data_IF_993223490782
#
_entry.id   IF_993223490782
#
_cell.length_a   1.000
_cell.length_b   1.000
_cell.length_c   1.000
_cell.angle_alpha   90.00
_cell.angle_beta   90.00
_cell.angle_gamma   90.00
#
_symmetry.space_group_name_H-M   'P 1'
#
loop_
_entity.id
_entity.type
_entity.pdbx_description
1 polymer ?
#
# COMPACT_ATOMS: atom_id res chain seq x y z
N UNK A 1 -9.70 6.53 20.64
CA UNK A 1 -9.61 5.17 21.63
C UNK A 1 -10.35 4.62 20.99
N UNK A 2 -8.78 3.62 20.79
CA UNK A 2 -9.14 1.66 20.74
C UNK A 2 -10.62 1.45 21.04
N UNK A 3 -10.84 1.41 21.99
CA UNK A 3 -12.11 1.05 22.63
C UNK A 3 -13.21 0.98 21.95
N UNK A 4 -13.36 1.91 20.96
CA UNK A 4 -14.46 2.37 19.88
C UNK A 4 -14.05 1.37 18.58
N UNK A 5 -12.92 1.41 18.48
CA UNK A 5 -12.64 0.29 17.08
C UNK A 5 -13.09 -0.92 17.08
N UNK A 6 -14.22 -1.10 15.95
CA UNK A 6 -14.33 -2.74 15.15
C UNK A 6 -13.44 -3.50 15.30
N UNK A 7 -13.31 -4.90 14.96
CA UNK A 7 -12.09 -5.79 15.05
C UNK A 7 -11.65 -5.76 13.82
N UNK A 8 -12.27 -5.07 12.44
CA UNK A 8 -11.72 -5.00 11.09
C UNK A 8 -10.81 -3.68 11.52
N UNK A 9 -11.11 -2.40 12.02
CA UNK A 9 -10.32 -1.37 12.18
C UNK A 9 -9.17 -1.66 12.80
N UNK A 10 -9.02 -2.50 14.16
CA UNK A 10 -7.97 -2.62 14.33
C UNK A 10 -7.34 -3.69 13.86
N UNK A 11 -7.57 -4.75 13.31
CA UNK A 11 -6.70 -5.39 11.90
C UNK A 11 -5.97 -4.40 10.70
N UNK A 12 -7.35 -3.29 10.27
CA UNK A 12 -6.54 -2.70 9.46
C UNK A 12 -5.42 -1.57 10.00
N UNK A 13 -5.71 -1.37 11.03
CA UNK A 13 -4.63 -0.66 12.23
C UNK A 13 -3.09 -1.06 12.40
N UNK A 14 -3.55 -2.43 12.65
CA UNK A 14 -1.63 -3.56 12.62
C UNK A 14 -1.26 -3.66 11.58
N UNK A 15 -2.01 -3.64 10.36
CA UNK A 15 -1.76 -3.97 8.80
C UNK A 15 -0.65 -2.33 8.61
N UNK A 16 -1.39 -1.21 9.05
CA UNK A 16 -0.81 0.08 8.59
C UNK A 16 0.36 0.58 9.39
N UNK A 17 0.77 -0.38 10.57
CA UNK A 17 1.84 0.16 11.29
C UNK A 17 3.26 -1.04 10.90
N UNK A 18 2.22 -2.06 9.88
CA UNK A 18 3.45 -2.99 9.96
C UNK A 18 4.68 -2.20 9.01
N UNK A 19 6.23 -2.87 9.41
CA UNK A 19 7.45 -2.26 9.46
C UNK A 19 7.76 -3.08 7.74
N UNK A 20 7.09 -3.93 7.21
CA UNK A 20 7.50 -4.36 6.00
C UNK A 20 6.58 -3.71 5.05
N UNK A 21 5.23 -3.82 5.14
CA UNK A 21 4.38 -3.84 3.94
C UNK A 21 3.86 -2.03 4.01
N UNK A 22 4.07 -1.48 4.22
CA UNK A 22 3.58 -0.29 4.91
C UNK A 22 5.63 0.80 4.58
N UNK A 23 6.81 0.15 4.21
CA UNK A 23 7.72 0.97 4.34
C UNK A 23 7.08 2.65 3.51
N UNK A 24 8.12 3.44 4.22
CA UNK A 24 8.24 4.69 4.22
C UNK A 24 6.85 5.51 4.22
N UNK A 25 6.00 4.82 5.09
CA UNK A 25 4.65 5.60 5.60
C UNK A 25 5.06 5.71 6.90
N UNK A 26 4.78 7.33 7.67
CA UNK A 26 4.86 7.68 9.32
C UNK A 26 3.24 6.86 10.45
N UNK A 27 2.99 5.82 9.68
CA UNK A 27 2.10 5.55 10.41
C UNK A 27 2.64 4.85 11.18
N UNK A 28 2.04 4.55 13.13
CA UNK A 28 3.16 3.94 13.92
C UNK A 28 4.01 4.25 14.57
N UNK A 29 4.97 5.42 14.04
CA UNK A 29 6.06 5.84 14.15
C UNK A 29 6.23 7.53 15.01
N UNK A 30 6.00 6.57 16.22
CA UNK A 30 5.64 7.59 17.73
C UNK A 30 7.31 7.48 18.68
N UNK A 31 8.34 8.51 18.43
CA UNK A 31 9.09 8.71 18.63
C UNK A 31 9.82 9.50 19.80
N UNK A 32 11.16 9.88 20.39
CA UNK A 32 10.87 11.06 21.32
C UNK A 32 11.41 12.38 20.14
N UNK A 33 11.31 13.47 20.41
CA UNK A 33 11.76 14.74 19.87
C UNK A 33 12.94 14.94 18.69
N UNK A 34 12.53 14.50 17.70
CA UNK A 34 13.14 14.32 16.47
C UNK A 34 12.73 15.22 15.77
N UNK A 35 12.98 16.14 14.96
CA UNK A 35 12.51 16.84 13.99
C UNK A 35 13.49 16.04 12.47
N UNK A 36 12.50 15.36 12.24
CA UNK A 36 13.09 14.50 10.83
C UNK A 36 12.66 15.90 10.06
N UNK A 37 13.40 15.84 8.59
CA UNK A 37 13.20 16.46 7.40
C UNK A 37 12.63 15.18 6.82
N UNK A 38 11.54 15.18 6.04
CA UNK A 38 10.51 15.13 5.22
C UNK A 38 10.08 15.29 4.11
N UNK A 39 9.94 13.87 2.63
CA UNK A 39 9.73 15.03 1.80
C UNK A 39 8.23 15.24 1.57
N UNK A 40 7.35 14.61 2.62
CA UNK A 40 5.58 14.80 2.57
C UNK A 40 5.47 14.64 3.68
N UNK A 41 4.77 15.59 4.00
CA UNK A 41 3.87 15.47 5.22
C UNK A 41 2.10 14.76 5.24
N UNK A 42 1.91 13.91 5.90
CA UNK A 42 0.42 13.40 6.11
C UNK A 42 -0.49 14.70 6.28
N UNK A 43 -1.57 14.53 5.40
CA UNK A 43 -2.70 15.81 5.20
C UNK A 43 -3.46 15.78 6.34
N UNK A 44 -3.15 15.17 7.41
CA UNK A 44 -4.00 15.17 8.72
C UNK A 44 -2.83 15.45 9.91
N UNK A 45 -3.29 16.51 10.12
CA UNK A 45 -1.74 16.98 11.58
C UNK A 45 -0.76 17.70 11.17
N UNK A 46 -1.01 18.25 10.46
CA UNK A 46 -0.05 19.33 9.47
C UNK A 46 -0.11 20.74 9.67
N UNK A 47 0.74 21.88 9.43
CA UNK A 47 0.45 22.96 9.47
C UNK A 47 1.30 23.69 8.62
N UNK A 48 1.07 24.52 7.73
CA UNK A 48 1.88 25.33 6.79
C UNK A 48 1.93 27.09 7.38
N UNK A 49 3.08 27.71 7.17
CA UNK A 49 3.50 28.70 7.34
C UNK A 49 2.32 29.61 6.02
N UNK A 50 1.50 31.21 6.75
CA UNK A 50 0.75 31.51 5.83
C UNK A 50 1.13 31.52 4.45
N UNK A 51 2.40 32.44 4.47
CA UNK A 51 2.98 33.31 3.55
C UNK A 51 3.76 32.01 2.64
N UNK A 52 4.19 30.66 3.04
CA UNK A 52 4.29 30.27 2.09
C UNK A 52 2.96 29.50 1.42
N UNK A 53 2.00 29.06 1.75
CA UNK A 53 1.04 28.65 1.56
C UNK A 53 0.63 29.80 -0.06
N UNK A 54 0.48 31.28 0.63
CA UNK A 54 0.62 32.07 -0.01
C UNK A 54 1.49 32.33 -1.33
N UNK A 55 2.50 31.84 -1.55
CA UNK A 55 3.57 31.91 -3.00
C UNK A 55 3.09 30.90 -3.48
N UNK A 56 2.89 29.72 -2.90
CA UNK A 56 2.52 28.19 -3.87
C UNK A 56 1.25 28.38 -4.37
N UNK A 57 0.27 29.41 -4.11
CA UNK A 57 -1.13 29.00 -4.42
C UNK A 57 -1.74 28.01 -3.74
N UNK A 58 -1.60 27.80 -2.60
CA UNK A 58 -2.14 26.95 -2.29
C UNK A 58 -2.65 25.42 -2.30
N UNK A 59 -3.79 24.58 -2.02
CA UNK A 59 -3.79 23.76 -2.70
C UNK A 59 -4.76 23.97 -3.68
N UNK A 60 -4.59 22.36 -4.85
CA UNK A 60 -5.49 22.54 -6.27
C UNK A 60 -6.49 21.89 -5.71
N UNK A 61 -7.98 23.15 -5.46
CA UNK A 61 -8.81 22.81 -5.41
C UNK A 61 -9.94 21.83 -6.81
N UNK A 62 -9.44 21.74 -7.56
CA UNK A 62 -9.43 21.22 -8.97
C UNK A 62 -8.97 19.52 -8.69
N UNK A 63 -7.89 19.11 -7.55
CA UNK A 63 -7.62 17.84 -7.34
C UNK A 63 -8.47 17.04 -7.19
N UNK A 64 -8.28 15.51 -7.88
CA UNK A 64 -8.95 14.33 -7.86
C UNK A 64 -8.79 13.73 -6.16
N UNK A 65 -7.40 14.21 -6.16
CA UNK A 65 -7.01 13.56 -4.49
C UNK A 65 -5.36 14.24 -4.57
N UNK A 66 -4.19 13.78 -3.44
CA UNK A 66 -2.93 14.05 -3.61
C UNK A 66 -2.60 15.37 -3.53
N UNK A 67 -3.57 16.14 -2.83
CA UNK A 67 -3.14 17.76 -3.18
C UNK A 67 -2.45 17.70 -1.94
N UNK A 68 -2.34 17.27 -1.06
CA UNK A 68 -1.39 17.32 0.19
C UNK A 68 0.15 16.46 -0.85
N UNK A 69 -0.17 16.03 -1.60
CA UNK A 69 1.43 15.84 -2.19
C UNK A 69 2.23 16.73 -2.87
N UNK A 70 1.13 17.09 -3.92
CA UNK A 70 1.20 18.21 -4.49
C UNK A 70 1.67 19.13 -4.36
N UNK A 71 0.97 19.67 -2.89
CA UNK A 71 1.10 20.92 -1.75
C UNK A 71 2.78 21.30 -1.85
N UNK A 72 2.95 20.00 -1.38
CA UNK A 72 4.25 19.54 -0.29
C UNK A 72 5.33 19.66 -1.23
N UNK A 73 4.96 18.99 -2.78
CA UNK A 73 6.02 18.98 -3.61
C UNK A 73 6.10 20.38 -4.45
N UNK A 74 5.59 21.29 -4.54
CA UNK A 74 5.34 22.85 -5.04
C UNK A 74 6.09 23.50 -3.63
N UNK A 75 6.01 23.61 -2.74
CA UNK A 75 6.76 24.04 -1.11
C UNK A 75 7.86 23.81 -1.45
N UNK A 76 8.52 22.15 -2.02
CA UNK A 76 9.92 21.75 -1.83
C UNK A 76 10.80 22.67 -2.99
N UNK A 77 9.44 23.01 -4.15
CA UNK A 77 10.55 23.22 -5.68
C UNK A 77 10.92 24.55 -5.15
N UNK A 78 10.36 25.47 -3.84
CA UNK A 78 10.95 26.92 -3.61
C UNK A 78 11.92 26.80 -2.95
N UNK A 79 12.90 25.35 -2.50
CA UNK A 79 13.94 25.40 -1.43
C UNK A 79 13.46 25.12 -0.11
N UNK A 80 12.48 25.51 0.22
CA UNK A 80 11.83 25.02 1.32
C UNK A 80 11.40 23.46 2.01
N UNK A 81 11.72 23.39 3.18
CA UNK A 81 11.93 22.11 3.48
C UNK A 81 10.57 21.70 4.93
N UNK A 82 10.03 20.17 4.67
CA UNK A 82 9.36 19.91 5.39
C UNK A 82 9.70 19.49 6.64
N UNK A 83 9.36 19.32 7.84
CA UNK A 83 9.64 18.75 8.71
C UNK A 83 8.77 17.89 9.66
N UNK A 84 8.63 16.75 10.06
CA UNK A 84 7.76 16.40 11.07
C UNK A 84 8.52 15.84 12.89
N UNK A 85 7.24 16.09 13.48
CA UNK A 85 8.15 16.05 14.86
C UNK A 85 7.19 14.52 15.21
N UNK A 86 7.38 13.68 15.75
CA UNK A 86 7.50 12.89 16.47
C UNK A 86 6.86 12.77 17.53
N UNK A 87 6.72 13.92 18.23
CA UNK A 87 6.04 14.15 19.58
C UNK A 87 4.68 14.49 19.30
N UNK A 88 4.35 15.23 18.19
CA UNK A 88 3.00 15.72 17.71
C UNK A 88 2.32 14.66 16.98
N UNK A 89 1.29 13.91 18.15
CA UNK A 89 1.09 12.62 17.91
C UNK A 89 -0.55 13.01 17.96
N UNK A 90 -1.60 12.41 17.02
CA UNK A 90 -2.54 12.46 16.60
C UNK A 90 -3.19 10.80 16.09
N UNK A 91 -4.42 10.29 16.90
CA UNK A 91 -4.86 8.91 16.84
C UNK A 91 -5.90 9.42 15.81
N UNK A 92 -5.81 8.85 14.79
CA UNK A 92 -6.53 8.53 13.99
C UNK A 92 -7.46 7.48 13.56
N UNK A 93 -8.85 7.22 13.76
CA UNK A 93 -9.93 5.87 13.78
C UNK A 93 -9.75 5.35 12.40
N UNK A 94 -9.18 4.18 12.11
CA UNK A 94 -9.57 3.57 11.14
C UNK A 94 -10.81 3.45 9.99
N UNK A 95 -10.97 3.88 8.71
CA UNK A 95 -12.09 3.07 7.81
C UNK A 95 -12.19 1.56 8.29
N UNK A 96 -13.86 0.90 8.19
CA UNK A 96 -14.18 -0.24 7.95
C UNK A 96 -13.79 -0.85 6.70
N UNK A 97 -13.41 -2.07 6.60
CA UNK A 97 -12.34 -2.57 5.54
C UNK A 97 -12.95 -2.42 4.01
N UNK A 98 -14.49 -2.51 3.99
CA UNK A 98 -15.44 -1.55 3.15
C UNK A 98 -14.92 -0.42 2.14
N UNK A 99 -14.60 0.41 2.91
CA UNK A 99 -14.30 2.37 2.88
C UNK A 99 -12.61 2.27 2.79
N UNK A 100 -11.80 1.17 3.11
CA UNK A 100 -10.38 1.32 3.02
C UNK A 100 -10.22 0.90 1.46
N UNK A 101 -10.93 -0.20 1.29
CA UNK A 101 -10.57 -1.02 -0.14
C UNK A 101 -10.44 0.16 -0.78
N UNK A 102 -11.94 1.20 -1.00
CA UNK A 102 -11.83 2.20 -2.10
C UNK A 102 -11.00 3.07 -1.91
N UNK A 103 -10.93 3.72 -0.60
CA UNK A 103 -9.15 4.95 -0.31
C UNK A 103 -8.46 4.52 -0.84
N UNK A 104 -7.85 2.83 -0.27
CA UNK A 104 -6.51 2.64 -1.19
C UNK A 104 -6.63 2.18 -2.63
N UNK A 105 -7.67 1.77 -3.56
CA UNK A 105 -7.24 1.75 -4.84
C UNK A 105 -7.51 3.27 -4.67
N UNK A 106 -7.69 4.30 -4.42
CA UNK A 106 -8.10 5.51 -5.10
C UNK A 106 -6.54 6.09 -4.94
N UNK A 107 -5.67 5.75 -3.59
CA UNK A 107 -4.16 6.38 -3.44
C UNK A 107 -3.51 5.86 -4.80
N UNK A 108 -4.18 4.68 -4.92
CA UNK A 108 -2.73 3.93 -5.96
C UNK A 108 -3.35 4.59 -7.23
N UNK A 109 -4.59 4.90 -7.49
CA UNK A 109 -4.66 5.76 -9.07
C UNK A 109 -4.39 6.90 -8.48
N UNK A 110 -4.78 7.94 -7.82
CA UNK A 110 -4.61 9.20 -7.50
C UNK A 110 -2.29 9.44 -7.77
N UNK A 111 -1.76 8.68 -6.84
CA UNK A 111 -0.59 8.67 -6.93
C UNK A 111 0.06 8.25 -8.51
N UNK A 112 -0.33 7.45 -9.15
CA UNK A 112 0.35 7.44 -10.25
C UNK A 112 0.08 8.17 -11.65
N UNK A 113 -0.74 9.08 -11.23
CA UNK A 113 -1.39 10.53 -12.40
C UNK A 113 -0.29 11.09 -11.62
N UNK A 114 -0.33 11.43 -10.36
CA UNK A 114 0.55 12.75 -9.78
C UNK A 114 2.24 12.39 -10.39
N UNK A 115 2.74 10.87 -9.58
CA UNK A 115 3.87 10.52 -10.26
C UNK A 115 4.26 11.23 -12.14
N UNK A 116 2.94 10.70 -12.90
CA UNK A 116 3.43 11.25 -14.50
C UNK A 116 3.52 12.36 -14.51
N UNK A 117 2.64 13.40 -13.87
CA UNK A 117 3.11 14.67 -14.15
C UNK A 117 4.22 14.88 -13.34
N UNK A 118 4.44 14.97 -12.23
CA UNK A 118 5.43 15.10 -11.91
C UNK A 118 6.68 14.11 -11.23
N UNK A 119 7.49 13.79 -12.25
CA UNK A 119 8.33 12.53 -12.06
C UNK A 119 9.18 12.33 -10.66
N UNK A 120 9.61 13.81 -10.13
CA UNK A 120 10.40 13.74 -8.93
C UNK A 120 9.37 12.88 -8.09
N UNK A 121 8.15 12.99 -7.87
CA UNK A 121 7.24 12.19 -6.93
C UNK A 121 7.59 10.35 -7.11
N UNK A 122 8.14 10.57 -7.63
CA UNK A 122 7.95 8.40 -8.32
C UNK A 122 9.08 8.10 -7.06
N UNK A 123 8.55 6.83 -6.59
CA UNK A 123 8.89 5.74 -5.79
C UNK A 123 8.98 4.44 -6.27
N UNK A 124 10.06 3.63 -5.67
CA UNK A 124 10.24 2.50 -6.35
C UNK A 124 8.79 1.35 -5.44
N UNK A 125 8.89 2.26 -4.16
CA UNK A 125 7.90 0.89 -3.67
C UNK A 125 6.59 1.16 -3.81
N UNK A 126 6.18 2.01 -4.88
CA UNK A 126 5.06 2.37 -5.63
C UNK A 126 4.78 1.93 -6.66
N UNK A 127 5.94 1.16 -7.23
CA UNK A 127 6.11 0.43 -8.43
C UNK A 127 5.84 -1.06 -7.95
N UNK A 128 6.64 -1.38 -6.76
CA UNK A 128 6.66 -2.60 -6.21
C UNK A 128 5.30 -3.21 -5.89
N UNK A 129 4.39 -2.72 -5.50
CA UNK A 129 3.34 -2.60 -4.95
C UNK A 129 2.51 -2.88 -6.07
N UNK A 130 2.80 -2.22 -7.31
CA UNK A 130 1.71 -2.45 -8.85
C UNK A 130 1.46 -3.87 -9.10
N UNK A 131 3.21 -3.97 -8.84
CA UNK A 131 3.25 -5.82 -9.67
C UNK A 131 2.67 -6.89 -8.38
N UNK A 132 1.99 -6.76 -7.69
CA UNK A 132 1.21 -7.18 -6.57
C UNK A 132 -0.02 -8.40 -7.18
N UNK A 133 -0.91 -7.10 -8.26
CA UNK A 133 -2.21 -8.11 -8.86
C UNK A 133 -1.77 -9.01 -9.88
N UNK A 134 -0.63 -8.40 -10.85
CA UNK A 134 -0.40 -9.24 -11.58
C UNK A 134 0.50 -10.46 -11.48
N UNK A 135 1.13 -10.72 -10.44
CA UNK A 135 1.95 -11.94 -9.52
C UNK A 135 1.32 -12.04 -9.23
N UNK A 136 -0.12 -12.05 -8.27
CA UNK A 136 -0.65 -13.16 -7.70
C UNK A 136 -1.89 -13.86 -9.02
N UNK A 137 -2.00 -13.07 -9.94
CA UNK A 137 -3.06 -13.53 -10.95
C UNK A 137 -2.08 -14.68 -11.70
N UNK A 138 -0.99 -14.33 -12.05
CA UNK A 138 0.09 -15.20 -12.74
C UNK A 138 0.04 -16.36 -11.81
N UNK A 139 0.55 -16.30 -10.83
CA UNK A 139 0.80 -17.44 -9.55
C UNK A 139 -0.42 -18.93 -9.69
N UNK A 140 -1.66 -17.87 -9.41
CA UNK A 140 -2.67 -18.93 -9.83
C UNK A 140 -3.31 -19.54 -11.75
N UNK A 141 -2.61 -18.60 -12.15
CA UNK A 141 -2.73 -19.18 -13.49
C UNK A 141 -2.16 -20.52 -14.28
N UNK A 142 -0.48 -20.15 -13.32
CA UNK A 142 0.13 -20.82 -13.27
C UNK A 142 -0.04 -22.09 -12.76
N UNK A 143 -0.65 -21.92 -11.12
CA UNK A 143 -1.12 -23.02 -10.28
C UNK A 143 -1.77 -24.31 -10.97
N UNK A 144 -3.05 -23.42 -11.89
CA UNK A 144 -4.01 -24.40 -12.80
C UNK A 144 -3.59 -24.82 -13.35
N UNK A 145 -2.38 -23.89 -14.66
CA UNK A 145 -1.78 -24.82 -15.89
C UNK A 145 -0.95 -25.67 -15.33
N UNK A 146 -0.34 -25.65 -14.35
CA UNK A 146 0.58 -26.94 -13.59
C UNK A 146 -0.22 -28.01 -13.31
N UNK A 147 -0.99 -27.99 -12.81
CA UNK A 147 -2.71 -28.69 -12.83
C UNK A 147 -3.35 -29.63 -13.86
N UNK A 148 -3.24 -29.05 -14.81
CA UNK A 148 -3.99 -29.31 -16.04
C UNK A 148 -3.13 -29.95 -16.58
N UNK A 149 -1.28 -30.23 -16.79
CA UNK A 149 -0.70 -30.32 -17.37
C UNK A 149 0.49 -31.50 -16.75
N UNK A 150 -0.39 -32.31 -16.29
CA UNK A 150 0.61 -33.44 -15.14
C UNK A 150 0.66 -33.23 -13.61
N UNK A 151 0.24 -31.85 -13.23
CA UNK A 151 -0.05 -31.90 -11.87
C UNK A 151 -0.09 -32.85 -11.18
N UNK A 152 0.57 -33.12 -9.72
CA UNK A 152 0.30 -34.07 -8.94
C UNK A 152 -0.65 -34.54 -8.55
N UNK A 153 -0.93 -36.15 -8.32
CA UNK A 153 -1.96 -36.71 -7.64
C UNK A 153 -1.96 -36.57 -6.50
N UNK A 154 -3.41 -36.07 -5.73
CA UNK A 154 -3.21 -35.81 -4.37
C UNK A 154 -2.64 -36.89 -3.86
N UNK A 155 -2.29 -37.60 -3.73
CA UNK A 155 -1.46 -38.55 -2.55
C UNK A 155 0.15 -37.99 -2.94
N UNK A 156 0.54 -37.74 -4.28
CA UNK A 156 2.21 -37.14 -4.02
C UNK A 156 2.58 -35.96 -3.50
N UNK A 157 1.28 -35.01 -3.50
CA UNK A 157 1.46 -33.44 -2.82
C UNK A 157 1.96 -33.80 -1.46
N UNK A 158 1.88 -35.05 -0.59
CA UNK A 158 1.97 -34.98 0.47
C UNK A 158 3.06 -35.50 0.70
N UNK A 159 3.54 -36.39 -0.26
CA UNK A 159 4.65 -37.31 -0.66
C UNK A 159 6.06 -36.37 -1.17
N UNK A 160 6.19 -35.00 -0.29
CA UNK A 160 7.39 -34.36 -0.48
C UNK A 160 8.69 -34.85 -0.40
N UNK A 161 9.24 -35.95 -0.42
CA UNK A 161 10.90 -36.39 -0.95
C UNK A 161 11.54 -35.52 -1.39
N UNK A 162 12.05 -34.47 -0.88
CA UNK A 162 12.87 -33.03 -1.51
C UNK A 162 13.86 -33.66 -2.45
N UNK A 163 14.55 -34.74 -2.32
CA UNK A 163 15.81 -35.55 -3.28
C UNK A 163 15.22 -35.99 -4.52
N UNK A 164 14.04 -36.55 -4.85
CA UNK A 164 14.31 -37.42 -6.00
C UNK A 164 13.34 -36.75 -7.39
N UNK A 165 12.52 -35.69 -6.83
CA UNK A 165 11.84 -35.39 -7.84
C UNK A 165 12.33 -33.65 -8.78
N UNK A 166 12.32 -34.28 -10.16
CA UNK A 166 12.98 -33.78 -11.21
C UNK A 166 11.91 -32.65 -11.41
N UNK A 167 12.15 -31.45 -11.04
CA UNK A 167 11.31 -30.54 -11.21
C UNK A 167 10.65 -29.93 -12.78
N UNK A 168 10.05 -30.75 -13.41
CA UNK A 168 8.96 -29.61 -14.26
C UNK A 168 8.73 -29.30 -14.28
N UNK A 169 8.04 -28.12 -14.94
CA UNK A 169 7.30 -27.05 -15.26
C UNK A 169 5.88 -26.81 -14.51
N UNK A 170 5.37 -27.88 -14.69
CA UNK A 170 4.25 -28.36 -14.53
C UNK A 170 3.84 -28.32 -12.92
N UNK A 171 4.79 -29.14 -11.87
CA UNK A 171 5.31 -29.44 -10.71
C UNK A 171 5.56 -28.21 -10.53
N UNK A 172 6.74 -27.31 -11.14
CA UNK A 172 6.96 -26.13 -10.29
C UNK A 172 5.61 -25.09 -9.81
N UNK A 173 4.73 -25.16 -11.14
CA UNK A 173 3.12 -24.25 -10.93
C UNK A 173 2.15 -24.73 -9.58
N UNK A 174 2.23 -25.58 -9.88
CA UNK A 174 1.76 -26.66 -8.39
C UNK A 174 2.65 -26.27 -7.40
N UNK A 175 2.84 -26.05 -6.88
CA UNK A 175 3.94 -25.35 -5.41
C UNK A 175 4.25 -23.71 -5.57
N UNK A 176 4.54 -23.09 -6.47
CA UNK A 176 4.85 -21.65 -6.64
C UNK A 176 3.70 -20.91 -5.63
N UNK A 177 2.26 -21.20 -5.96
CA UNK A 177 1.07 -20.34 -5.57
C UNK A 177 1.27 -20.90 -4.16
N UNK A 178 1.48 -21.87 -3.71
CA UNK A 178 1.10 -22.22 -2.08
C UNK A 178 2.44 -22.14 -1.47
N UNK A 179 3.36 -21.72 -2.26
CA UNK A 179 4.91 -20.89 -1.37
C UNK A 179 4.80 -20.01 -1.28
N UNK A 180 4.28 -19.13 -2.30
CA UNK A 180 3.94 -17.25 -2.59
C UNK A 180 2.99 -17.26 -0.56
N UNK A 181 1.76 -17.51 -0.95
CA UNK A 181 1.00 -18.02 -0.27
C UNK A 181 1.45 -17.86 1.46
N UNK A 182 2.58 -18.91 2.10
CA UNK A 182 3.07 -19.45 2.90
C UNK A 182 3.78 -18.14 2.93
N UNK A 183 4.80 -17.80 2.37
CA UNK A 183 5.92 -16.51 2.66
C UNK A 183 4.82 -15.38 2.78
N UNK A 184 4.30 -14.78 2.00
CA UNK A 184 3.34 -13.44 2.18
C UNK A 184 2.56 -13.47 3.42
N UNK A 185 2.16 -14.52 4.01
CA UNK A 185 1.84 -14.85 5.20
C UNK A 185 2.34 -14.60 6.64
N UNK A 186 3.74 -15.77 6.41
CA UNK A 186 4.75 -15.37 7.21
C UNK A 186 5.53 -13.88 7.07
N UNK A 187 5.98 -13.04 6.21
CA UNK A 187 6.17 -11.67 6.11
C UNK A 187 5.18 -10.46 6.67
N UNK A 188 3.82 -11.07 6.41
CA UNK A 188 2.66 -9.93 6.88
C UNK A 188 2.58 -10.41 8.61
N UNK A 189 2.68 -11.22 9.02
CA UNK A 189 2.98 -11.53 10.64
C UNK A 189 4.25 -10.94 11.62
N UNK A 190 5.08 -10.98 10.55
CA UNK A 190 6.52 -11.08 11.12
C UNK A 190 6.36 -9.25 10.82
N UNK A 191 6.11 -8.67 10.13
CA UNK A 191 5.74 -7.20 9.88
C UNK A 191 5.16 -6.78 10.90
N UNK A 192 3.98 -7.13 10.80
CA UNK A 192 2.57 -6.75 12.00
C UNK A 192 3.34 -7.00 13.11
N UNK A 193 3.78 -8.31 13.81
CA UNK A 193 4.65 -8.10 14.84
C UNK A 193 5.53 -7.22 15.31
N UNK A 194 6.64 -6.75 14.67
CA UNK A 194 7.34 -5.60 14.52
C UNK A 194 6.75 -4.34 14.92
N UNK A 195 5.29 -3.94 14.01
CA UNK A 195 4.95 -3.08 14.09
C UNK A 195 4.59 -2.45 15.47
N UNK A 196 4.30 -1.34 15.55
CA UNK A 196 4.03 -0.23 16.91
C UNK A 196 2.66 0.18 16.70
N UNK A 197 1.86 -0.59 17.25
CA UNK A 197 0.05 -0.25 16.73
C UNK A 197 -0.38 -0.32 17.73
N UNK A 198 -1.26 0.16 18.65
CA UNK A 198 -1.59 -0.03 19.75
C UNK A 198 -3.01 -0.97 19.89
N UNK A 199 -3.26 -1.06 18.39
CA UNK A 199 -4.30 -2.56 18.09
C UNK A 199 -3.70 -3.93 18.55
N UNK A 200 -2.78 -4.06 19.14
CA UNK A 200 -1.69 -5.06 18.78
C UNK A 200 -1.86 -6.32 19.87
N UNK A 201 -2.66 -6.99 19.15
CA UNK A 201 -3.05 -8.43 20.02
C UNK A 201 -2.70 -9.50 18.77
N UNK A 202 -2.42 -11.12 19.50
CA UNK A 202 -2.25 -12.29 19.10
C UNK A 202 -3.11 -12.80 17.80
N UNK A 203 -4.84 -12.47 18.04
CA UNK A 203 -5.42 -11.92 16.83
C UNK A 203 -4.99 -10.78 15.61
N UNK A 204 -4.93 -9.90 15.71
CA UNK A 204 -4.94 -8.91 15.01
C UNK A 204 -4.37 -8.88 14.43
N UNK A 205 -2.65 -9.35 15.22
CA UNK A 205 -1.61 -9.96 13.95
C UNK A 205 -1.50 -11.37 13.21
N UNK A 206 -2.63 -12.04 13.57
CA UNK A 206 -3.05 -12.70 12.66
C UNK A 206 -3.94 -12.84 11.36
N UNK A 207 -4.67 -11.69 11.57
CA UNK A 207 -5.96 -11.55 10.52
C UNK A 207 -4.94 -10.19 9.68
N UNK A 208 -4.16 -9.61 10.25
CA UNK A 208 -3.22 -8.78 9.72
C UNK A 208 -3.18 -9.01 8.00
N UNK A 209 -2.57 -10.13 7.82
CA UNK A 209 -1.99 -10.99 6.53
C UNK A 209 -3.24 -10.49 5.40
N UNK A 210 -4.54 -10.89 5.83
CA UNK A 210 -6.02 -10.58 5.25
C UNK A 210 -6.24 -8.94 4.77
N UNK A 211 -5.92 -8.04 5.87
CA UNK A 211 -5.93 -6.72 5.17
C UNK A 211 -4.52 -6.48 4.80
N UNK A 212 -3.66 -7.20 4.46
CA UNK A 212 -2.39 -6.37 4.33
C UNK A 212 -2.18 -6.68 2.68
N UNK A 213 -2.77 -8.25 2.60
CA UNK A 213 -3.48 -8.42 1.00
C UNK A 213 -4.13 -7.76 0.66
N UNK A 214 -5.26 -7.07 1.04
CA UNK A 214 -6.21 -5.98 0.36
C UNK A 214 -6.15 -4.78 0.06
N UNK A 215 -4.97 -4.47 1.46
CA UNK A 215 -4.43 -3.48 0.77
C UNK A 215 -3.65 -2.98 -0.55
N UNK A 216 -2.82 -4.07 -0.40
CA UNK A 216 -1.86 -4.22 -1.68
C UNK A 216 -2.44 -4.69 -3.14
N UNK A 217 -3.44 -5.38 -3.30
CA UNK A 217 -4.34 -5.87 -4.56
C UNK A 217 -4.76 -4.11 -4.61
N UNK A 218 -5.97 -3.69 -3.39
CA UNK A 218 -6.41 -2.24 -4.33
C UNK A 218 -5.64 -1.38 -4.60
N UNK A 219 -4.35 -1.37 -3.85
CA UNK A 219 -3.48 -0.21 -4.32
C UNK A 219 -2.88 -0.40 -5.67
N UNK A 220 -2.72 -1.93 -6.01
CA UNK A 220 -2.09 -2.30 -7.46
C UNK A 220 -2.67 -2.03 -8.15
N UNK A 221 -4.44 -2.29 -8.11
CA UNK A 221 -5.62 -2.44 -8.83
C UNK A 221 -5.28 -0.48 -9.50
N UNK A 222 -5.62 -0.38 -8.44
CA UNK A 222 -5.30 1.21 -7.94
C UNK A 222 -4.46 2.01 -9.22
N UNK A 223 -3.50 1.31 -9.08
CA UNK A 223 -1.90 2.14 -10.05
C UNK A 223 -2.35 1.58 -11.22
N UNK A 224 -2.68 0.08 -11.74
CA UNK A 224 -3.12 0.18 -13.21
C UNK A 224 -3.87 0.78 -13.48
N UNK A 225 -5.22 1.03 -12.78
CA UNK A 225 -6.41 2.06 -12.92
C UNK A 225 -5.44 3.08 -13.90
N UNK A 226 -4.90 3.49 -13.14
CA UNK A 226 -3.63 4.84 -13.45
C UNK A 226 -2.69 4.63 -14.36
N UNK A 227 -2.57 4.23 -14.40
CA UNK A 227 -1.85 3.51 -16.55
C UNK A 227 -2.99 3.39 -17.08
N UNK A 228 -3.70 2.69 -17.33
CA UNK A 228 -4.93 3.08 -18.13
C UNK A 228 -5.36 4.03 -18.35
N UNK A 229 -5.66 5.20 -17.81
CA UNK A 229 -5.89 6.26 -17.93
C UNK A 229 -4.53 7.56 -18.50
N UNK A 230 -3.64 7.00 -17.98
CA UNK A 230 -2.95 7.76 -18.91
C UNK A 230 -2.63 7.40 -20.23
N UNK A 231 -2.41 5.94 -20.54
CA UNK A 231 -2.54 5.23 -22.04
C UNK A 231 -3.40 5.96 -22.55
N UNK A 232 -4.74 6.08 -22.23
CA UNK A 232 -5.96 6.74 -23.09
C UNK A 232 -5.81 8.21 -22.62
N UNK A 233 -4.78 8.70 -22.87
CA UNK A 233 -4.55 10.10 -22.62
C UNK A 233 -5.67 10.99 -21.93
N UNK A 234 -5.85 10.13 -20.88
CA UNK A 234 -6.78 10.52 -19.57
C UNK A 234 -5.80 11.06 -17.95
N UNK A 235 -4.65 11.82 -17.99
CA UNK A 235 -3.34 11.59 -17.81
C UNK A 235 -3.88 12.91 -16.06
N UNK A 236 -5.14 13.87 -16.67
CA UNK A 236 -5.27 14.74 -15.72
C UNK A 236 -5.85 14.42 -14.12
N UNK A 237 -5.51 15.19 -13.32
CA UNK A 237 -5.61 15.05 -11.68
C UNK A 237 -6.69 16.05 -11.34
N UNK A 238 -7.53 16.70 -12.58
CA UNK A 238 -7.84 17.68 -12.56
C UNK A 238 -9.68 16.68 -12.40
N UNK A 239 -10.96 17.51 -11.93
CA UNK A 239 -11.94 16.93 -11.86
C UNK A 239 -12.27 16.91 -13.24
N UNK A 240 -12.84 16.24 -14.37
CA UNK A 240 -12.98 16.39 -15.57
C UNK A 240 -14.63 16.50 -15.35
N UNK A 241 -15.12 18.39 -15.32
CA UNK A 241 -16.51 18.67 -15.33
C UNK A 241 -17.66 17.88 -16.22
N UNK A 242 -17.46 16.65 -17.45
CA UNK A 242 -18.29 16.35 -17.78
C UNK A 242 -19.24 15.28 -17.16
N UNK A 243 -18.42 14.72 -15.83
CA UNK A 243 -19.15 13.72 -14.99
C UNK A 243 -20.34 14.32 -14.00
N UNK A 244 -20.55 15.51 -14.52
CA UNK A 244 -21.81 15.89 -13.55
C UNK A 244 -22.94 15.62 -14.04
#
# INVERSE_FOLDING_TARGET
PVNESTMWQQVIDVAFCSTIFTAGTNYGKVGKSDLDEVSQLPGVNCAYRRSVLEEVEGFDEGAIGAEDVMLDHRIRMTGKKLWTDRTAVMWHRRRDLSRVKKQIRNYGLVRTLASHQYPELRAPTHTAVALFPPIVISAFLFFFWGLANGGLAWPEFWDIRLSTVPMGLPRLGVHTLPTLIVIYNLLAWFGSWKGNSPSKTKKTIFLSSIATFTLHWNYGMGVLTGWMRILRGKSGLQIDDRSR
#
